data_IF_322689711853
#
_entry.id   IF_322689711853
#
_cell.length_a   1.000
_cell.length_b   1.000
_cell.length_c   1.000
_cell.angle_alpha   90.00
_cell.angle_beta   90.00
_cell.angle_gamma   90.00
#
_symmetry.space_group_name_H-M   'P 1'
#
loop_
_entity.id
_entity.type
_entity.pdbx_description
1 polymer ?
#
# COMPACT_ATOMS: atom_id res chain seq x y z
N UNK A 1 -36.68 7.34 30.31
CA UNK A 1 -35.62 7.73 29.22
C UNK A 1 -34.78 6.70 29.36
N UNK A 2 -33.92 5.94 28.75
CA UNK A 2 -32.59 5.35 27.68
C UNK A 2 -31.77 6.26 27.55
N UNK A 3 -30.85 6.53 28.47
CA UNK A 3 -29.72 6.39 27.78
C UNK A 3 -28.65 5.45 27.15
N UNK A 4 -28.90 6.03 25.15
CA UNK A 4 -28.01 4.93 25.14
C UNK A 4 -27.14 5.23 25.00
N UNK A 5 -26.23 4.96 25.09
CA UNK A 5 -24.93 5.13 25.15
C UNK A 5 -23.86 5.25 24.21
N UNK A 6 -23.88 5.91 23.14
CA UNK A 6 -22.76 6.05 21.86
C UNK A 6 -21.19 5.58 21.86
N UNK A 7 -21.59 4.55 22.78
CA UNK A 7 -19.82 3.64 22.82
C UNK A 7 -19.13 3.75 21.55
N UNK A 8 -19.58 3.97 20.54
CA UNK A 8 -18.20 3.96 19.24
C UNK A 8 -18.11 5.55 19.27
N UNK A 9 -18.83 6.60 19.49
CA UNK A 9 -18.13 8.04 19.26
C UNK A 9 -17.20 8.53 20.69
N UNK A 10 -17.85 7.79 21.74
CA UNK A 10 -16.84 8.09 22.77
C UNK A 10 -15.10 6.75 22.78
N UNK A 11 -15.16 5.87 21.98
CA UNK A 11 -14.18 4.72 21.81
C UNK A 11 -13.31 5.83 20.71
N UNK A 12 -14.05 6.15 20.26
CA UNK A 12 -13.30 7.02 18.83
C UNK A 12 -12.69 8.12 19.21
N UNK A 13 -13.00 9.04 19.75
CA UNK A 13 -12.71 10.36 20.99
C UNK A 13 -11.49 10.22 21.72
N UNK A 14 -11.56 8.94 22.27
CA UNK A 14 -10.65 8.53 23.05
C UNK A 14 -9.44 8.02 22.11
N UNK A 15 -9.35 7.30 21.19
CA UNK A 15 -7.95 6.89 19.74
C UNK A 15 -7.71 7.83 19.71
N UNK A 16 -8.65 9.21 19.13
CA UNK A 16 -8.17 10.07 18.43
C UNK A 16 -7.18 11.07 19.79
N UNK A 17 -7.39 10.96 20.84
CA UNK A 17 -6.60 11.77 21.66
C UNK A 17 -5.65 10.85 22.05
N UNK A 18 -5.37 9.24 21.96
CA UNK A 18 -3.83 8.69 22.35
C UNK A 18 -3.38 9.20 20.94
N UNK A 19 -3.95 8.97 19.77
CA UNK A 19 -2.71 9.28 18.82
C UNK A 19 -1.86 10.93 18.63
N UNK A 20 -2.65 11.60 19.24
CA UNK A 20 -2.30 13.09 19.34
C UNK A 20 -1.31 13.14 20.53
N UNK A 21 -1.62 12.39 21.62
CA UNK A 21 -0.32 12.12 22.90
C UNK A 21 0.78 11.39 22.47
N UNK A 22 0.32 10.99 21.00
CA UNK A 22 1.93 9.57 20.91
C UNK A 22 2.51 10.55 19.57
N UNK A 23 2.15 11.75 19.24
CA UNK A 23 2.46 12.92 18.14
C UNK A 23 3.45 14.05 19.46
N UNK A 24 2.75 14.09 20.32
CA UNK A 24 3.10 15.07 21.16
C UNK A 24 4.21 14.69 21.45
N UNK A 25 4.61 13.37 22.56
CA UNK A 25 5.36 12.59 22.89
C UNK A 25 6.78 12.63 22.17
N UNK A 26 6.49 11.87 20.88
CA UNK A 26 7.33 12.00 19.79
C UNK A 26 8.28 13.11 19.50
N UNK A 27 7.07 14.09 19.02
CA UNK A 27 7.80 16.11 19.25
C UNK A 27 8.88 16.25 20.49
N UNK A 28 8.27 16.14 21.59
CA UNK A 28 9.22 16.11 22.88
C UNK A 28 10.40 15.47 22.54
N UNK A 29 10.52 14.01 22.24
CA UNK A 29 11.68 13.36 22.02
C UNK A 29 12.77 13.46 21.28
N UNK A 30 11.91 14.33 20.09
CA UNK A 30 13.12 14.18 19.00
C UNK A 30 13.67 15.76 19.50
N UNK A 31 12.94 16.25 20.02
CA UNK A 31 14.10 17.78 20.24
C UNK A 31 14.25 17.65 21.67
N UNK A 32 14.08 17.17 22.33
CA UNK A 32 15.06 16.99 24.24
C UNK A 32 16.31 15.84 24.35
N UNK A 33 15.83 15.04 23.80
CA UNK A 33 16.50 13.60 23.63
C UNK A 33 17.78 13.31 22.44
N UNK A 34 17.05 13.61 20.89
CA UNK A 34 17.72 13.13 19.72
C UNK A 34 17.97 14.02 19.29
N UNK A 35 17.67 15.74 19.75
CA UNK A 35 18.03 17.00 18.22
C UNK A 35 17.84 16.67 16.96
N UNK A 36 17.07 16.03 16.84
CA UNK A 36 16.54 15.50 15.29
C UNK A 36 14.62 16.12 14.98
N UNK A 37 14.53 16.71 13.82
CA UNK A 37 13.32 17.36 13.61
C UNK A 37 12.16 16.27 13.37
N UNK A 38 11.15 16.20 13.47
CA UNK A 38 10.21 15.32 13.97
C UNK A 38 9.26 15.54 12.65
N UNK A 39 8.38 14.83 11.90
CA UNK A 39 7.62 14.64 11.29
C UNK A 39 6.45 13.94 11.82
N UNK A 40 5.00 14.34 11.32
CA UNK A 40 3.82 13.50 11.25
C UNK A 40 2.88 13.48 10.11
N UNK A 41 2.90 12.00 9.70
CA UNK A 41 2.73 11.81 8.43
C UNK A 41 1.34 11.62 8.21
N UNK A 42 0.31 11.67 9.28
CA UNK A 42 -1.24 11.76 9.59
C UNK A 42 -1.76 12.73 8.50
N UNK A 43 -0.58 14.51 7.87
CA UNK A 43 -1.55 15.36 7.42
C UNK A 43 -0.76 15.51 6.31
N UNK A 44 0.45 14.87 5.95
CA UNK A 44 1.65 14.80 5.07
C UNK A 44 1.07 13.97 3.95
N UNK A 45 1.29 14.27 2.38
CA UNK A 45 1.48 13.42 1.49
C UNK A 45 2.65 12.57 1.35
N UNK A 46 2.52 11.46 1.05
CA UNK A 46 3.40 10.34 0.80
C UNK A 46 3.58 9.94 -0.61
N UNK A 47 4.89 10.47 -1.07
CA UNK A 47 5.19 10.16 -2.31
C UNK A 47 5.51 8.64 -2.74
N UNK A 48 4.66 7.95 -3.63
CA UNK A 48 4.97 6.36 -3.78
C UNK A 48 6.57 6.24 -4.39
N UNK A 49 7.27 7.32 -4.92
CA UNK A 49 8.10 6.85 -6.01
C UNK A 49 9.41 7.02 -4.62
N UNK A 50 8.89 7.76 -3.35
CA UNK A 50 9.95 7.88 -1.92
C UNK A 50 9.57 6.64 -1.57
N UNK A 51 8.39 5.63 -0.91
CA UNK A 51 8.38 4.31 -0.93
C UNK A 51 8.70 3.10 -1.57
N UNK A 52 9.00 3.39 -3.03
CA UNK A 52 10.00 2.54 -3.79
C UNK A 52 11.27 2.48 -3.43
N UNK A 53 11.82 3.30 -2.86
CA UNK A 53 13.37 3.31 -2.72
C UNK A 53 13.43 2.20 -1.41
N UNK A 54 13.01 1.77 -0.79
CA UNK A 54 13.42 0.41 -0.02
C UNK A 54 11.84 -0.47 -0.12
N UNK A 55 12.53 -1.84 -0.04
CA UNK A 55 11.59 -3.34 0.08
C UNK A 55 10.22 -2.58 1.25
N UNK A 56 9.03 -3.37 1.25
CA UNK A 56 8.17 -2.90 2.34
C UNK A 56 8.90 -4.31 3.89
N UNK A 57 9.09 -5.27 3.65
CA UNK A 57 10.08 -6.27 4.64
C UNK A 57 11.21 -5.18 5.52
N UNK A 58 12.30 -4.72 4.65
CA UNK A 58 13.17 -4.39 4.84
C UNK A 58 12.62 -2.30 5.89
N UNK A 59 11.12 -1.97 5.09
CA UNK A 59 10.85 -0.93 5.76
C UNK A 59 10.34 -1.42 7.21
N UNK A 60 9.81 -2.07 6.80
CA UNK A 60 9.43 -2.90 7.98
C UNK A 60 10.03 -3.27 9.60
N UNK A 61 11.12 -4.36 9.02
CA UNK A 61 12.01 -4.82 10.05
C UNK A 61 12.71 -3.58 10.47
N UNK A 62 13.20 -2.49 10.00
CA UNK A 62 14.06 -1.21 10.00
C UNK A 62 13.33 -0.48 10.79
N UNK A 63 11.70 -0.14 11.24
CA UNK A 63 10.80 0.53 11.26
C UNK A 63 11.09 2.33 10.90
N UNK A 64 11.23 2.26 9.66
CA UNK A 64 11.42 3.43 8.58
C UNK A 64 10.66 3.08 7.28
N UNK A 65 10.15 4.81 6.90
CA UNK A 65 9.64 4.67 5.74
C UNK A 65 9.87 6.13 4.98
N UNK A 66 10.76 5.97 3.64
CA UNK A 66 11.19 7.21 2.82
C UNK A 66 9.75 7.51 2.36
N UNK A 67 9.34 9.01 2.82
CA UNK A 67 8.24 9.64 2.54
C UNK A 67 8.27 10.70 1.20
N UNK A 68 9.16 11.07 1.03
CA UNK A 68 9.31 12.27 -0.25
C UNK A 68 10.63 12.24 -0.46
N UNK A 69 10.51 12.75 -2.17
CA UNK A 69 12.12 12.78 -2.71
C UNK A 69 12.13 13.91 -2.97
N UNK A 70 13.31 14.53 -3.37
CA UNK A 70 13.48 16.06 -3.51
C UNK A 70 15.09 15.80 -4.28
N UNK A 71 14.78 15.63 -5.82
CA UNK A 71 15.83 15.01 -6.41
C UNK A 71 16.73 14.18 -6.24
N UNK A 72 17.60 14.40 -5.62
CA UNK A 72 18.67 13.51 -4.55
C UNK A 72 18.51 13.56 -3.28
N UNK A 73 17.75 14.15 -2.42
CA UNK A 73 17.47 14.10 -1.10
C UNK A 73 16.12 13.61 -0.83
N UNK A 74 16.70 12.38 0.05
CA UNK A 74 15.33 11.23 0.19
C UNK A 74 15.24 11.73 1.45
N UNK A 75 13.73 11.71 2.17
CA UNK A 75 13.23 12.44 3.70
C UNK A 75 12.58 11.27 3.78
N UNK A 76 12.88 10.77 5.31
CA UNK A 76 13.16 9.24 5.60
C UNK A 76 11.98 9.03 7.37
N UNK A 77 10.95 9.10 7.32
CA UNK A 77 10.41 8.84 8.63
C UNK A 77 11.30 7.77 9.41
N UNK A 78 11.84 7.59 10.26
CA UNK A 78 11.88 6.65 11.81
C UNK A 78 11.53 6.16 13.04
N UNK A 79 11.17 5.25 13.37
CA UNK A 79 10.41 5.11 14.77
C UNK A 79 11.66 5.77 15.96
N UNK A 80 12.68 5.48 15.87
CA UNK A 80 13.82 5.78 16.81
C UNK A 80 15.06 5.65 16.05
N UNK A 81 15.91 7.16 16.65
CA UNK A 81 17.53 7.15 15.76
C UNK A 81 18.48 6.36 16.18
N UNK A 82 18.09 5.27 16.48
CA UNK A 82 18.99 4.18 17.20
C UNK A 82 20.14 4.35 15.51
N UNK A 83 21.91 4.13 16.51
CA UNK A 83 22.98 4.79 15.58
C UNK A 83 22.93 3.51 14.37
N UNK A 84 22.67 2.33 14.88
CA UNK A 84 23.32 0.94 13.95
C UNK A 84 22.25 1.19 13.00
N UNK A 85 20.62 1.34 12.82
CA UNK A 85 19.52 1.59 12.31
C UNK A 85 19.66 2.59 11.14
N UNK A 86 20.03 3.85 11.83
CA UNK A 86 20.57 5.09 10.55
C UNK A 86 21.74 4.47 10.05
N UNK A 87 23.00 4.32 10.80
CA UNK A 87 23.78 4.26 10.10
C UNK A 87 23.70 3.27 8.47
N UNK A 88 23.16 2.39 9.31
CA UNK A 88 22.84 0.51 8.03
C UNK A 88 21.90 1.37 6.79
N UNK A 89 20.63 2.32 7.52
CA UNK A 89 20.22 2.77 6.34
C UNK A 89 20.74 3.74 5.27
N UNK A 90 21.37 4.90 6.07
CA UNK A 90 22.22 5.85 5.40
C UNK A 90 23.68 5.05 4.39
N UNK A 91 23.76 3.98 4.15
CA UNK A 91 24.80 3.12 3.80
C UNK A 91 23.74 2.39 2.56
N UNK A 92 22.58 1.99 2.77
CA UNK A 92 22.01 1.97 1.92
C UNK A 92 21.60 2.95 0.28
N UNK A 93 21.08 3.59 1.42
CA UNK A 93 20.13 4.76 0.58
C UNK A 93 21.34 5.33 -0.34
N UNK A 94 22.47 5.78 -0.05
CA UNK A 94 23.92 6.33 -0.38
C UNK A 94 24.12 5.29 -1.71
N UNK A 95 24.52 4.52 -1.45
CA UNK A 95 24.67 3.04 -2.48
C UNK A 95 23.75 3.05 -3.71
N UNK A 96 22.22 3.38 -3.23
CA UNK A 96 21.10 3.43 -4.37
C UNK A 96 21.03 5.28 -5.02
N UNK A 97 22.46 6.12 -4.16
CA UNK A 97 22.42 7.29 -5.10
C UNK A 97 21.92 8.47 -4.27
N UNK A 98 21.19 8.16 -3.17
CA UNK A 98 20.47 9.08 -2.71
C UNK A 98 21.28 9.65 -1.44
N UNK A 99 20.49 10.93 -1.00
CA UNK A 99 21.12 11.80 0.25
C UNK A 99 20.09 11.50 1.37
N UNK A 100 19.95 10.33 2.38
CA UNK A 100 18.70 10.30 3.14
C UNK A 100 19.14 11.29 4.33
N UNK A 101 18.12 12.49 5.29
CA UNK A 101 17.71 12.55 5.65
C UNK A 101 16.40 12.81 6.68
N UNK A 102 16.99 12.22 8.12
CA UNK A 102 15.90 11.41 8.25
C UNK A 102 15.38 12.33 9.77
N UNK A 103 14.25 11.99 9.78
CA UNK A 103 12.42 12.78 10.43
C UNK A 103 12.12 11.50 11.25
N UNK A 104 12.19 11.87 13.03
CA UNK A 104 11.48 11.11 13.83
C UNK A 104 10.03 11.52 13.63
N UNK A 105 9.27 9.77 13.48
CA UNK A 105 7.43 9.40 13.31
C UNK A 105 7.38 8.56 14.81
N UNK A 106 5.92 9.12 14.48
CA UNK A 106 5.15 8.34 15.40
C UNK A 106 5.24 6.60 14.82
N UNK A 107 4.78 6.05 15.68
CA UNK A 107 4.44 4.51 15.04
C UNK A 107 3.26 4.62 13.95
N UNK A 108 1.97 5.06 14.64
CA UNK A 108 1.12 5.70 13.49
C UNK A 108 0.83 6.12 12.23
N UNK A 109 2.13 7.08 12.63
CA UNK A 109 3.14 7.99 10.92
C UNK A 109 3.50 6.64 10.08
N UNK A 110 4.03 6.11 11.18
CA UNK A 110 4.60 4.27 9.90
C UNK A 110 3.89 3.49 9.30
N UNK A 111 2.89 3.44 10.08
CA UNK A 111 1.67 2.07 9.59
C UNK A 111 1.12 2.78 8.46
N UNK A 112 0.77 4.15 8.94
CA UNK A 112 0.30 4.79 7.55
C UNK A 112 1.23 4.65 6.04
N UNK A 113 2.56 4.73 6.18
CA UNK A 113 3.48 4.68 5.21
C UNK A 113 3.52 3.62 5.13
N UNK A 114 3.41 2.40 5.68
CA UNK A 114 3.75 1.10 5.16
C UNK A 114 2.25 0.65 4.78
N UNK A 115 1.11 1.16 4.81
CA UNK A 115 -0.21 0.70 4.82
C UNK A 115 -0.17 1.32 2.74
N UNK A 116 0.66 2.18 2.30
CA UNK A 116 0.74 2.52 1.54
C UNK A 116 1.49 1.42 0.09
N UNK A 117 2.53 0.81 1.10
CA UNK A 117 2.78 -0.18 0.17
C UNK A 117 2.30 -1.07 -0.61
N UNK A 118 1.08 -1.74 -0.02
CA UNK A 118 -0.16 -2.71 -0.84
C UNK A 118 -0.43 -1.69 -2.15
N UNK A 119 -0.80 -0.53 -2.11
CA UNK A 119 -1.06 0.47 -3.01
C UNK A 119 0.31 0.10 -4.16
N UNK A 120 1.19 0.23 -3.66
CA UNK A 120 2.56 0.23 -4.39
C UNK A 120 2.55 -1.22 -5.04
N UNK A 121 2.78 -1.94 -4.25
CA UNK A 121 2.75 -3.37 -5.06
C UNK A 121 1.75 -3.73 -6.24
N UNK A 122 0.35 -3.44 -5.77
CA UNK A 122 -0.32 -3.25 -7.08
C UNK A 122 -0.35 -2.62 -8.41
N UNK A 123 0.39 -1.61 -8.29
CA UNK A 123 1.04 -0.17 -9.08
C UNK A 123 2.01 -0.73 -9.91
N UNK A 124 2.77 -1.41 -9.09
CA UNK A 124 4.22 -2.05 -9.77
C UNK A 124 3.84 -2.99 -10.45
N UNK A 125 3.30 -3.71 -10.45
CA UNK A 125 2.27 -4.96 -11.80
C UNK A 125 1.95 -3.69 -12.66
N UNK A 126 1.45 -3.08 -12.59
CA UNK A 126 1.58 -2.30 -13.55
C UNK A 126 2.49 -1.14 -14.57
N UNK A 127 3.33 -1.42 -14.41
CA UNK A 127 4.09 -1.02 -15.06
C UNK A 127 4.07 0.11 -16.69
N UNK A 128 4.11 1.44 -16.75
CA UNK A 128 3.45 1.95 -17.90
C UNK A 128 3.54 1.38 -19.26
N UNK A 129 2.18 0.57 -19.82
CA UNK A 129 2.36 0.46 -20.85
C UNK A 129 2.38 -1.38 -21.37
N UNK A 130 2.42 -1.99 -20.03
CA UNK A 130 2.71 -3.41 -19.74
C UNK A 130 1.63 -3.67 -18.75
N UNK A 131 0.89 -4.49 -18.81
CA UNK A 131 0.04 -5.61 -18.36
C UNK A 131 0.76 -6.43 -17.42
N UNK A 132 1.33 -6.40 -16.66
CA UNK A 132 2.44 -7.73 -15.78
C UNK A 132 1.63 -8.33 -14.95
N UNK A 133 0.89 -9.49 -15.79
CA UNK A 133 0.37 -10.38 -15.21
C UNK A 133 0.91 -11.53 -14.43
N UNK A 134 1.59 -11.07 -12.55
CA UNK A 134 2.18 -12.21 -12.49
C UNK A 134 1.61 -13.68 -12.29
N UNK A 135 2.66 -14.61 -12.90
CA UNK A 135 1.60 -16.32 -12.76
C UNK A 135 1.65 -16.45 -11.14
N UNK A 136 1.98 -15.76 -10.17
CA UNK A 136 1.22 -16.65 -8.75
C UNK A 136 0.08 -16.45 -8.39
N UNK A 137 0.15 -14.85 -9.05
CA UNK A 137 -1.59 -14.30 -9.00
C UNK A 137 -2.67 -14.90 -9.66
N UNK A 138 -2.03 -15.40 -11.20
CA UNK A 138 -3.01 -16.48 -11.64
C UNK A 138 -3.66 -17.78 -10.88
N UNK A 139 -2.11 -18.38 -10.36
CA UNK A 139 -2.75 -19.23 -10.01
C UNK A 139 -4.03 -19.29 -8.81
N UNK A 140 -3.29 -18.41 -7.81
CA UNK A 140 -4.35 -18.30 -6.94
C UNK A 140 -5.72 -17.84 -6.84
N UNK A 141 -5.67 -17.16 -8.47
CA UNK A 141 -7.05 -16.91 -8.47
C UNK A 141 -7.73 -18.41 -9.25
N UNK A 142 -6.94 -19.17 -10.13
CA UNK A 142 -7.65 -20.05 -10.72
C UNK A 142 -8.32 -21.43 -9.69
N UNK A 143 -7.29 -20.83 -8.62
CA UNK A 143 -7.55 -22.36 -7.94
C UNK A 143 -8.86 -22.11 -7.27
N UNK A 144 -9.52 -20.93 -7.05
CA UNK A 144 -11.02 -20.97 -6.59
C UNK A 144 -11.95 -20.60 -7.83
N UNK A 145 -11.96 -20.59 -8.93
CA UNK A 145 -12.47 -20.87 -9.87
C UNK A 145 -12.66 -22.23 -10.61
N UNK A 146 -13.64 -22.63 -10.63
CA UNK A 146 -14.22 -24.09 -10.63
C UNK A 146 -15.51 -23.70 -12.22
N UNK A 147 -15.94 -22.36 -12.44
CA UNK A 147 -16.99 -22.81 -13.35
C UNK A 147 -16.90 -21.37 -13.42
N UNK A 148 -18.20 -20.76 -14.42
CA UNK A 148 -18.34 -19.64 -15.14
C UNK A 148 -19.09 -18.62 -14.47
N UNK A 149 -19.56 -19.13 -13.41
CA UNK A 149 -20.21 -18.44 -12.37
C UNK A 149 -19.44 -17.97 -11.49
N UNK A 150 -18.54 -18.77 -11.13
CA UNK A 150 -17.41 -18.36 -10.22
C UNK A 150 -16.69 -17.21 -10.42
N UNK A 151 -16.37 -17.01 -12.26
CA UNK A 151 -15.96 -15.92 -12.70
C UNK A 151 -16.45 -15.03 -12.60
N UNK A 152 -17.72 -14.86 -12.88
CA UNK A 152 -18.58 -13.46 -12.98
C UNK A 152 -18.57 -12.83 -11.44
N UNK A 153 -18.56 -14.03 -10.16
CA UNK A 153 -18.53 -13.15 -9.10
C UNK A 153 -17.63 -12.66 -8.55
N UNK A 154 -16.24 -13.24 -8.99
CA UNK A 154 -14.69 -12.19 -8.93
C UNK A 154 -15.01 -10.94 -9.26
N UNK A 155 -15.19 -11.10 -10.98
CA UNK A 155 -15.51 -9.75 -11.76
C UNK A 155 -16.38 -8.67 -10.83
N UNK A 156 -17.58 -9.35 -10.35
CA UNK A 156 -18.25 -8.21 -9.37
C UNK A 156 -17.85 -8.18 -8.25
N UNK A 157 -17.04 -8.97 -7.88
CA UNK A 157 -16.29 -8.15 -6.53
C UNK A 157 -15.36 -6.75 -6.45
N UNK A 158 -14.76 -7.74 -7.90
CA UNK A 158 -13.29 -6.18 -8.02
C UNK A 158 -14.26 -5.13 -8.66
N UNK A 159 -15.15 -5.12 -9.00
CA UNK A 159 -16.11 -3.60 -9.89
C UNK A 159 -16.47 -3.25 -8.42
N UNK A 160 -16.64 -3.53 -7.04
CA UNK A 160 -16.94 -3.08 -5.77
C UNK A 160 -16.27 -1.89 -4.97
N UNK A 161 -14.85 -2.79 -5.40
CA UNK A 161 -13.58 -2.64 -4.34
C UNK A 161 -12.68 -1.02 -5.06
N UNK A 162 -13.09 -0.38 -6.06
CA UNK A 162 -12.86 0.99 -6.85
C UNK A 162 -11.37 0.55 -6.93
N UNK A 163 -10.07 -0.22 -6.21
CA UNK A 163 -8.64 -0.22 -6.22
C UNK A 163 -8.57 -1.23 -7.76
N UNK A 164 -7.96 -0.76 -8.62
CA UNK A 164 -6.49 -0.95 -9.94
C UNK A 164 -7.39 -1.92 -10.81
N UNK A 165 -9.25 -1.17 -11.32
CA UNK A 165 -9.71 -2.39 -11.43
C UNK A 165 -9.71 -2.61 -13.09
N UNK A 166 -8.44 -2.36 -14.27
CA UNK A 166 -8.33 -2.59 -15.01
C UNK A 166 -7.05 -3.83 -15.28
N UNK A 167 -5.99 -3.91 -14.90
CA UNK A 167 -5.42 -4.69 -14.40
C UNK A 167 -6.07 -6.40 -13.69
N UNK A 168 -6.45 -5.61 -12.69
CA UNK A 168 -6.67 -7.08 -11.86
C UNK A 168 -7.88 -7.65 -12.53
N UNK A 169 -9.14 -6.89 -13.65
CA UNK A 169 -10.24 -7.61 -14.22
C UNK A 169 -9.55 -8.09 -14.81
N UNK A 170 -8.47 -8.47 -15.78
CA UNK A 170 -7.90 -8.82 -16.58
C UNK A 170 -7.32 -10.11 -16.11
N UNK A 171 -6.67 -9.60 -15.10
CA UNK A 171 -6.08 -11.08 -14.33
C UNK A 171 -7.07 -12.10 -14.13
N UNK A 172 -8.20 -11.41 -13.51
CA UNK A 172 -9.10 -12.68 -13.06
C UNK A 172 -9.92 -13.19 -14.16
N UNK A 173 -9.81 -12.40 -15.63
CA UNK A 173 -10.57 -12.64 -17.00
C UNK A 173 -9.69 -13.69 -17.55
N UNK A 174 -8.21 -13.50 -16.97
CA UNK A 174 -7.41 -14.72 -17.80
C UNK A 174 -7.17 -15.85 -16.59
N UNK A 175 -7.21 -15.70 -15.49
CA UNK A 175 -6.83 -16.86 -14.58
C UNK A 175 -8.42 -17.84 -14.64
N UNK A 176 -9.34 -17.45 -15.44
CA UNK A 176 -10.94 -17.72 -15.51
C UNK A 176 -10.74 -18.91 -16.68
N UNK A 177 -10.14 -18.04 -17.88
CA UNK A 177 -9.69 -18.41 -19.05
C UNK A 177 -9.18 -19.96 -19.20
N UNK A 178 -8.15 -19.74 -18.43
CA UNK A 178 -7.31 -20.76 -17.61
C UNK A 178 -8.05 -21.86 -16.93
N UNK A 179 -8.56 -21.76 -15.99
CA UNK A 179 -9.36 -22.25 -15.04
C UNK A 179 -10.27 -23.20 -15.74
N UNK A 180 -10.91 -22.72 -16.60
CA UNK A 180 -12.33 -23.33 -17.35
C UNK A 180 -11.33 -23.83 -18.68
N UNK A 181 -10.10 -23.47 -18.93
CA UNK A 181 -9.30 -24.08 -20.03
C UNK A 181 -10.06 -23.63 -21.44
N UNK A 182 -10.45 -22.61 -21.67
CA UNK A 182 -11.21 -21.96 -22.53
C UNK A 182 -9.59 -21.47 -23.81
N UNK A 183 -9.65 -21.78 -25.21
CA UNK A 183 -9.29 -21.83 -25.94
C UNK A 183 -9.11 -19.78 -26.39
N UNK A 184 -10.22 -19.42 -26.33
CA UNK A 184 -10.51 -18.08 -26.56
C UNK A 184 -11.24 -17.23 -25.74
N UNK A 185 -11.26 -15.78 -25.48
CA UNK A 185 -12.07 -14.59 -24.41
C UNK A 185 -12.19 -13.86 -25.86
N UNK A 186 -13.62 -13.93 -25.68
CA UNK A 186 -14.06 -12.58 -26.82
C UNK A 186 -14.76 -11.58 -25.54
N UNK A 187 -13.95 -10.13 -25.57
CA UNK A 187 -14.39 -9.45 -25.27
C UNK A 187 -15.32 -8.07 -26.13
N UNK A 188 -16.67 -8.03 -25.98
CA UNK A 188 -17.58 -7.36 -26.97
C UNK A 188 -18.41 -6.28 -26.42
N UNK A 189 -17.71 -5.05 -26.97
CA UNK A 189 -18.66 -3.46 -26.19
C UNK A 189 -19.91 -3.57 -26.69
N UNK A 190 -21.08 -3.43 -25.89
CA UNK A 190 -22.05 -2.98 -26.40
C UNK A 190 -22.60 -1.62 -26.05
N UNK A 191 -23.59 -1.11 -26.48
CA UNK A 191 -24.02 0.86 -26.12
C UNK A 191 -23.85 0.90 -24.29
N UNK A 192 -24.73 -0.38 -23.57
CA UNK A 192 -24.92 -0.10 -22.55
C UNK A 192 -24.36 -1.48 -21.52
N UNK A 193 -23.49 -2.37 -22.22
CA UNK A 193 -23.26 -3.96 -21.43
C UNK A 193 -21.73 -3.53 -22.52
N UNK A 194 -20.72 -4.25 -21.44
CA UNK A 194 -19.57 -5.48 -22.66
C UNK A 194 -20.00 -7.10 -22.29
N UNK A 195 -20.34 -7.92 -23.26
CA UNK A 195 -20.10 -8.96 -23.42
C UNK A 195 -18.73 -9.67 -23.33
N UNK A 196 -18.63 -11.08 -22.04
CA UNK A 196 -17.64 -11.42 -22.10
C UNK A 196 -17.95 -13.00 -22.61
N UNK A 197 -17.35 -13.49 -23.33
CA UNK A 197 -17.62 -14.82 -23.38
C UNK A 197 -16.09 -15.60 -23.81
N UNK A 198 -16.22 -16.99 -22.79
CA UNK A 198 -15.46 -18.18 -22.83
C UNK A 198 -15.46 -19.23 -24.08
N UNK A 199 -14.91 -19.63 -25.10
CA UNK A 199 -14.57 -20.65 -25.89
C UNK A 199 -14.10 -21.89 -25.45
N UNK A 200 -14.68 -22.76 -24.90
CA UNK A 200 -14.08 -23.66 -24.12
C UNK A 200 -13.55 -24.78 -25.53
#
# INVERSE_FOLDING_TARGET
>A
MTIIFDDEKENKDLEDIHKQEEEDLVAMLAESKYNMPHVNLANLPIENDALRTIPEADARERELAPFKILGKNLHIAIRSPQPDNVQTATEYFKSHGYEPHFYMASEASLVKAWSRYEEISYASESRAGSIDISGDVLEKIASNIKNIVDIKAEIEKIEKEKTHTTSHMLEVIMAGAIAVNASDVHIEPEENIVRLRYRL
#
